data_IF_569574280602
#
_entry.id   IF_569574280602
#
_cell.length_a   1.000
_cell.length_b   1.000
_cell.length_c   1.000
_cell.angle_alpha   90.00
_cell.angle_beta   90.00
_cell.angle_gamma   90.00
#
_symmetry.space_group_name_H-M   'P 1'
#
loop_
_entity.id
_entity.type
_entity.pdbx_description
1 polymer ?
#
# COMPACT_ATOMS: atom_id res chain seq x y z
N UNK A 1 18.74 -18.45 -30.82
CA UNK A 1 17.41 -17.61 -31.41
C UNK A 1 16.61 -19.18 -31.13
N UNK A 2 16.59 -20.15 -30.96
CA UNK A 2 15.50 -21.14 -30.61
C UNK A 2 15.20 -21.44 -29.52
N UNK A 3 16.05 -21.21 -28.37
CA UNK A 3 15.80 -21.18 -27.11
C UNK A 3 14.77 -20.21 -26.48
N UNK A 4 14.61 -18.36 -27.03
CA UNK A 4 13.28 -17.79 -26.44
C UNK A 4 12.23 -18.28 -26.85
N UNK A 5 11.84 -19.12 -28.01
CA UNK A 5 10.68 -19.57 -28.26
C UNK A 5 9.86 -20.64 -27.99
N UNK A 6 10.73 -21.47 -27.29
CA UNK A 6 10.27 -22.20 -26.08
C UNK A 6 9.37 -22.04 -24.93
N UNK A 7 10.45 -20.78 -24.42
CA UNK A 7 9.95 -20.42 -22.87
C UNK A 7 8.21 -19.08 -23.58
N UNK A 8 8.37 -18.56 -24.43
CA UNK A 8 7.24 -17.93 -24.80
C UNK A 8 5.93 -19.39 -25.00
N UNK A 9 6.38 -20.00 -25.36
CA UNK A 9 5.07 -21.26 -25.30
C UNK A 9 4.59 -21.77 -23.96
N UNK A 10 5.30 -21.71 -22.98
CA UNK A 10 4.77 -22.46 -21.55
C UNK A 10 4.32 -20.84 -20.67
N UNK A 11 3.84 -19.65 -21.24
CA UNK A 11 3.13 -18.44 -20.56
C UNK A 11 2.01 -19.01 -21.09
N UNK A 12 1.53 -19.79 -22.52
CA UNK A 12 -0.21 -20.42 -22.59
C UNK A 12 -0.63 -21.48 -22.28
N UNK A 13 -0.42 -22.13 -21.22
CA UNK A 13 -0.40 -23.32 -20.58
C UNK A 13 -1.08 -22.97 -19.33
N UNK A 14 -0.77 -21.82 -19.20
CA UNK A 14 -1.96 -21.80 -17.37
C UNK A 14 -2.87 -21.31 -17.35
N UNK A 15 -4.03 -21.11 -18.81
CA UNK A 15 -5.08 -20.07 -18.41
C UNK A 15 -6.37 -21.01 -17.95
N UNK A 16 -6.06 -22.12 -17.90
CA UNK A 16 -7.31 -22.78 -17.11
C UNK A 16 -7.31 -22.63 -15.55
N UNK A 17 -5.66 -22.83 -15.02
CA UNK A 17 -5.63 -23.10 -13.88
C UNK A 17 -5.54 -21.54 -12.97
N UNK A 18 -5.46 -20.27 -13.94
CA UNK A 18 -5.76 -18.96 -13.49
C UNK A 18 -7.19 -18.43 -13.58
N UNK A 19 -7.64 -19.48 -13.77
CA UNK A 19 -9.43 -19.00 -13.97
C UNK A 19 -9.92 -18.11 -13.04
N UNK A 20 -10.43 -16.91 -12.63
CA UNK A 20 -10.88 -16.34 -11.25
C UNK A 20 -9.36 -15.72 -10.53
N UNK A 21 -8.86 -15.55 -10.96
CA UNK A 21 -7.56 -14.73 -10.07
C UNK A 21 -7.16 -13.11 -10.76
N UNK A 22 -7.13 -12.31 -10.44
CA UNK A 22 -7.08 -11.21 -11.04
C UNK A 22 -5.32 -10.49 -10.35
N UNK A 23 -4.97 -9.74 -11.46
CA UNK A 23 -3.61 -9.12 -11.30
C UNK A 23 -3.52 -7.37 -11.29
N UNK A 24 -3.72 -7.04 -10.87
CA UNK A 24 -3.76 -5.16 -10.44
C UNK A 24 -2.43 -4.67 -10.01
N UNK A 25 -2.29 -3.32 -10.98
CA UNK A 25 -1.26 -2.75 -10.98
C UNK A 25 -1.64 -1.08 -10.63
N UNK A 26 -1.08 -0.59 -9.82
CA UNK A 26 -1.85 0.77 -9.53
C UNK A 26 -0.58 1.83 -9.25
N UNK A 27 -0.62 3.13 -9.36
CA UNK A 27 -0.06 4.43 -9.35
C UNK A 27 -0.69 5.18 -8.68
N UNK A 28 -0.16 6.38 -8.05
CA UNK A 28 -1.13 7.19 -7.46
C UNK A 28 -0.14 8.27 -6.69
N UNK A 29 -1.48 8.79 -5.75
CA UNK A 29 -0.87 9.62 -5.00
C UNK A 29 -1.31 9.27 -3.46
N UNK A 30 0.23 8.96 -2.58
CA UNK A 30 -0.59 9.11 -1.21
C UNK A 30 -0.29 10.46 -0.14
N UNK A 31 -1.20 10.56 0.48
CA UNK A 31 -1.27 12.24 1.27
C UNK A 31 -1.29 11.57 2.68
N UNK A 32 -0.75 11.99 3.29
CA UNK A 32 -0.02 11.65 4.94
C UNK A 32 -0.94 12.73 5.88
N UNK A 33 -1.08 12.17 7.00
CA UNK A 33 -1.61 13.34 7.97
C UNK A 33 -0.59 13.80 8.77
N UNK A 34 0.11 14.83 9.63
CA UNK A 34 0.38 15.35 10.26
C UNK A 34 0.72 14.17 11.94
N UNK A 35 1.44 13.90 11.87
CA UNK A 35 1.61 12.97 13.58
C UNK A 35 2.44 14.10 14.51
N UNK A 36 2.03 13.94 15.51
CA UNK A 36 2.75 14.92 16.75
C UNK A 36 3.16 13.55 17.65
N UNK A 37 4.62 14.33 18.18
CA UNK A 37 5.18 13.30 18.84
C UNK A 37 5.20 13.69 20.54
N UNK A 38 5.53 12.87 21.50
CA UNK A 38 5.42 13.16 22.74
C UNK A 38 5.63 15.00 23.23
N UNK A 39 7.11 15.30 22.49
CA UNK A 39 7.38 16.75 22.74
C UNK A 39 6.30 17.50 22.01
N UNK A 40 5.43 17.44 21.61
CA UNK A 40 4.10 18.29 20.88
C UNK A 40 5.09 18.86 19.48
N UNK A 41 5.44 18.07 18.99
CA UNK A 41 6.36 18.20 17.67
C UNK A 41 5.76 17.74 16.83
N UNK A 42 4.44 18.55 16.09
CA UNK A 42 4.07 18.16 14.53
C UNK A 42 5.51 17.37 13.52
N UNK A 43 5.47 16.48 12.97
CA UNK A 43 6.17 15.84 11.92
C UNK A 43 4.89 15.81 10.67
N UNK A 44 5.10 16.66 10.14
CA UNK A 44 4.51 16.40 8.55
C UNK A 44 5.85 15.61 7.41
N UNK A 45 5.11 14.79 6.97
CA UNK A 45 5.40 14.24 6.11
C UNK A 45 4.78 14.50 4.52
N UNK A 46 5.79 14.68 3.63
CA UNK A 46 5.27 15.83 2.21
C UNK A 46 4.37 14.54 1.15
N UNK A 47 3.28 14.95 0.67
CA UNK A 47 2.45 13.83 -0.69
C UNK A 47 3.86 13.68 -0.83
N UNK A 48 3.24 11.59 -1.48
CA UNK A 48 4.72 11.46 -2.46
C UNK A 48 3.68 10.46 -2.92
N UNK A 49 4.50 9.89 -4.14
CA UNK A 49 3.59 8.74 -5.17
C UNK A 49 3.69 7.43 -5.07
N UNK A 50 2.87 6.50 -4.84
CA UNK A 50 3.66 5.35 -4.95
C UNK A 50 3.02 4.36 -6.30
N UNK A 51 3.77 3.46 -5.95
CA UNK A 51 3.03 1.95 -6.98
C UNK A 51 2.61 1.03 -6.04
N UNK A 52 1.98 0.03 -6.39
CA UNK A 52 1.41 -0.76 -6.09
C UNK A 52 1.09 -2.29 -6.81
N UNK A 53 0.51 -3.04 -6.55
CA UNK A 53 0.17 -4.47 -7.46
C UNK A 53 -0.45 -5.10 -6.05
N UNK A 54 -1.84 -6.01 -7.16
CA UNK A 54 -2.46 -6.81 -6.12
C UNK A 54 -2.55 -7.89 -6.86
N UNK A 55 -2.97 -9.59 -6.53
CA UNK A 55 -3.11 -10.35 -6.67
C UNK A 55 -4.15 -11.01 -5.87
N UNK A 56 -5.53 -11.07 -6.78
CA UNK A 56 -6.92 -11.26 -5.74
C UNK A 56 -7.18 -12.93 -6.44
N UNK A 57 -8.01 -13.37 -5.69
CA UNK A 57 -8.78 -14.14 -5.84
C UNK A 57 -10.23 -13.85 -6.04
N UNK A 58 -10.83 -13.59 -7.17
CA UNK A 58 -12.47 -12.90 -7.54
C UNK A 58 -13.39 -14.47 -7.72
N UNK A 59 -14.42 -14.31 -6.40
CA UNK A 59 -15.95 -15.01 -6.61
C UNK A 59 -17.09 -14.12 -6.61
N UNK A 60 -18.01 -14.96 -6.94
CA UNK A 60 -19.20 -14.15 -7.45
C UNK A 60 -19.37 -12.98 -6.33
N UNK A 61 -19.30 -11.53 -6.59
CA UNK A 61 -19.88 -10.36 -5.87
C UNK A 61 -18.50 -10.35 -4.74
N UNK A 62 -17.77 -10.88 -4.73
CA UNK A 62 -16.45 -10.22 -4.10
C UNK A 62 -15.08 -10.57 -4.44
N UNK A 63 -13.91 -9.88 -3.75
CA UNK A 63 -12.69 -10.57 -4.06
C UNK A 63 -11.90 -10.63 -2.70
N UNK A 64 -11.15 -11.30 -2.73
CA UNK A 64 -9.45 -11.68 -1.34
C UNK A 64 -8.14 -11.75 -1.94
N UNK A 65 -7.24 -11.04 -1.37
CA UNK A 65 -5.83 -11.57 -2.07
C UNK A 65 -5.08 -10.73 -1.45
N UNK A 66 -3.72 -10.49 -1.55
CA UNK A 66 -2.51 -9.95 -1.23
C UNK A 66 -2.48 -8.32 -2.40
N UNK A 67 -2.45 -7.66 -2.02
CA UNK A 67 -2.07 -5.88 -1.99
C UNK A 67 -0.09 -5.49 -1.29
N UNK A 68 0.50 -5.40 -2.17
CA UNK A 68 2.09 -4.63 -2.20
C UNK A 68 1.83 -3.39 -2.74
N UNK A 69 2.08 -2.25 -1.82
CA UNK A 69 2.72 -1.01 -2.24
C UNK A 69 3.71 -0.61 -1.64
N UNK A 70 4.59 0.41 -2.61
CA UNK A 70 5.83 0.87 -2.01
C UNK A 70 5.22 2.65 -2.04
N UNK A 71 5.94 3.33 -1.33
CA UNK A 71 5.77 4.71 -1.38
C UNK A 71 6.81 5.36 -0.52
N UNK A 72 7.62 6.43 -1.04
CA UNK A 72 8.98 6.96 -0.44
C UNK A 72 8.22 8.68 -0.17
N UNK A 73 8.46 8.83 1.20
CA UNK A 73 7.88 10.39 1.66
C UNK A 73 9.07 11.19 2.21
N UNK A 74 9.34 12.56 1.70
CA UNK A 74 10.24 13.28 2.12
C UNK A 74 9.37 14.00 3.50
N UNK A 75 10.54 14.43 4.34
CA UNK A 75 9.93 15.50 5.62
C UNK A 75 9.61 16.79 5.28
N UNK A 76 8.58 17.33 5.52
CA UNK A 76 8.27 19.29 4.97
C UNK A 76 9.67 19.43 5.73
N UNK A 77 9.90 19.71 6.86
CA UNK A 77 10.64 20.48 7.19
C UNK A 77 12.49 20.17 6.99
N UNK A 78 12.58 18.99 6.72
CA UNK A 78 14.14 18.39 6.29
C UNK A 78 13.82 17.33 5.15
N UNK A 79 13.93 18.50 3.62
CA UNK A 79 13.88 17.28 2.83
C UNK A 79 15.21 16.31 2.48
N UNK A 80 16.36 16.65 3.38
CA UNK A 80 17.70 15.34 3.46
C UNK A 80 17.20 14.39 4.38
N UNK A 81 16.10 13.89 5.03
CA UNK A 81 15.14 12.94 5.48
C UNK A 81 14.30 12.37 4.78
N UNK A 82 13.93 10.87 4.87
CA UNK A 82 12.86 10.47 3.78
C UNK A 82 12.24 9.18 4.96
N UNK A 83 11.50 8.87 4.57
CA UNK A 83 10.80 7.69 4.93
C UNK A 83 10.04 6.66 3.72
N UNK A 84 10.86 5.42 3.77
CA UNK A 84 10.04 4.41 2.85
C UNK A 84 9.20 3.47 3.86
N UNK A 85 7.58 3.11 2.85
CA UNK A 85 6.89 3.05 4.15
C UNK A 85 6.72 2.05 2.53
N UNK A 86 6.37 0.56 3.37
CA UNK A 86 6.05 -0.63 2.11
C UNK A 86 4.61 -1.17 3.18
N UNK A 87 3.79 -1.88 2.08
CA UNK A 87 2.50 -2.40 2.81
C UNK A 87 2.97 -3.22 2.65
N UNK A 88 2.57 -4.55 3.27
CA UNK A 88 2.44 -5.85 2.70
C UNK A 88 0.11 -6.05 3.37
N UNK A 89 -0.51 -6.35 2.62
CA UNK A 89 -1.42 -6.47 3.19
C UNK A 89 -2.89 -7.72 2.65
N UNK A 90 -2.86 -8.55 3.75
CA UNK A 90 -4.48 -8.68 2.81
C UNK A 90 -5.59 -8.18 2.95
N UNK A 91 -6.21 -8.74 1.35
CA UNK A 91 -7.29 -7.45 1.13
C UNK A 91 -8.74 -8.22 1.38
N UNK A 92 -9.79 -7.95 1.22
CA UNK A 92 -10.77 -8.83 1.04
C UNK A 92 -12.21 -7.73 0.31
N UNK A 93 -13.02 -7.53 -0.69
CA UNK A 93 -13.66 -6.73 -0.95
C UNK A 93 -15.06 -7.18 -1.55
N UNK A 94 -16.20 -6.79 -1.44
CA UNK A 94 -17.43 -7.31 -2.19
C UNK A 94 -17.60 -5.93 -3.12
N UNK A 95 -17.76 -6.65 -4.50
CA UNK A 95 -18.37 -6.04 -5.90
C UNK A 95 -19.68 -5.79 -6.34
N UNK A 96 -20.32 -4.50 -6.50
CA UNK A 96 -21.64 -4.37 -6.56
C UNK A 96 -21.56 -3.32 -7.87
N UNK A 97 -22.12 -4.62 -9.00
CA UNK A 97 -22.55 -3.53 -10.50
C UNK A 97 -23.15 -2.79 -10.25
N UNK A 98 -22.56 -1.80 -11.02
CA UNK A 98 -23.12 -0.19 -10.42
C UNK A 98 -23.90 0.20 -12.13
N UNK A 99 -23.82 -0.37 -13.04
CA UNK A 99 -24.27 -0.66 -14.86
C UNK A 99 -23.76 -1.83 -15.20
N UNK A 100 -23.54 -1.62 -16.76
CA UNK A 100 -23.52 -2.89 -17.41
C UNK A 100 -21.95 -2.79 -17.89
N UNK A 101 -21.00 -1.31 -17.82
CA UNK A 101 -19.52 -1.99 -17.46
C UNK A 101 -18.96 -0.85 -16.51
N UNK A 102 -19.23 -0.60 -15.78
CA UNK A 102 -19.01 -0.01 -14.18
C UNK A 102 -18.85 -0.83 -12.91
N UNK A 103 -18.53 -1.42 -11.99
CA UNK A 103 -18.10 -2.29 -11.02
C UNK A 103 -18.16 -1.26 -9.68
N UNK A 104 -18.98 -1.19 -9.07
CA UNK A 104 -18.02 -0.10 -7.61
C UNK A 104 -17.51 -1.95 -6.62
N UNK A 105 -17.00 -1.26 -5.79
CA UNK A 105 -16.11 -2.29 -4.60
C UNK A 105 -16.01 -1.38 -3.42
N UNK A 106 -15.98 -2.03 -2.53
CA UNK A 106 -15.72 -1.57 -1.01
C UNK A 106 -15.19 -2.57 -0.22
N UNK A 107 -14.11 -2.26 0.10
CA UNK A 107 -13.50 -3.58 0.89
C UNK A 107 -12.41 -2.92 2.32
N UNK A 108 -11.77 -3.88 3.11
CA UNK A 108 -11.40 -4.14 4.11
C UNK A 108 -10.05 -4.65 4.10
N UNK A 109 -8.65 -4.33 4.87
CA UNK A 109 -6.78 -4.82 4.44
C UNK A 109 -6.50 -4.71 6.06
N UNK A 110 -6.02 -5.61 6.32
CA UNK A 110 -5.01 -6.26 7.05
C UNK A 110 -3.74 -6.59 6.85
N UNK A 111 -2.74 -6.51 7.52
CA UNK A 111 -1.37 -7.19 7.37
C UNK A 111 -0.22 -6.00 8.07
N UNK A 112 0.72 -5.77 7.42
CA UNK A 112 2.40 -5.25 7.82
C UNK A 112 3.06 -3.81 6.66
N UNK A 113 2.85 -2.96 7.90
CA UNK A 113 3.80 -2.08 7.09
C UNK A 113 5.35 -1.95 7.58
N UNK A 114 6.12 -2.08 6.64
CA UNK A 114 7.63 -2.13 6.72
C UNK A 114 8.12 -0.80 6.76
N UNK A 115 8.74 0.07 7.84
CA UNK A 115 9.00 1.80 7.70
C UNK A 115 10.48 1.80 7.64
N UNK A 116 10.59 2.23 7.04
CA UNK A 116 12.45 2.42 6.54
C UNK A 116 12.71 3.93 6.30
N UNK A 117 13.14 4.76 7.35
CA UNK A 117 13.60 5.95 7.72
C UNK A 117 15.52 5.64 7.43
N UNK A 118 15.72 6.66 6.25
CA UNK A 118 17.16 7.17 6.58
C UNK A 118 18.42 7.43 7.42
N UNK A 119 17.43 7.59 8.66
CA UNK A 119 18.03 8.59 9.69
C UNK A 119 18.27 7.78 11.20
N UNK A 120 17.49 5.79 11.29
CA UNK A 120 17.18 5.30 11.98
C UNK A 120 16.91 4.04 11.40
N UNK A 121 17.22 2.64 12.20
CA UNK A 121 17.28 1.11 11.75
C UNK A 121 15.34 1.38 11.05
N UNK A 122 14.96 0.35 10.39
CA UNK A 122 13.52 -0.04 10.23
C UNK A 122 13.19 -1.03 10.82
N UNK A 123 11.70 -0.58 10.94
CA UNK A 123 11.05 -1.47 11.70
C UNK A 123 9.47 -2.13 11.10
N UNK A 124 9.01 -2.80 11.42
CA UNK A 124 7.56 -3.57 11.13
C UNK A 124 6.31 -3.39 12.12
N UNK A 125 5.27 -2.75 11.77
CA UNK A 125 4.49 -2.86 12.09
C UNK A 125 3.41 -2.80 11.65
N UNK A 126 2.16 -3.05 12.90
CA UNK A 126 0.66 -3.84 11.84
C UNK A 126 0.18 -2.43 11.26
N UNK A 127 -0.76 -3.01 10.33
CA UNK A 127 -1.37 -1.67 9.35
C UNK A 127 -2.54 -2.70 9.10
N UNK A 128 -3.83 -2.22 8.98
CA UNK A 128 -5.23 -2.23 8.73
C UNK A 128 -5.73 -1.13 7.60
N UNK A 129 -6.58 -1.34 7.23
CA UNK A 129 -7.03 0.06 6.05
C UNK A 129 -8.53 -0.57 5.74
N UNK A 130 -9.18 0.49 5.42
CA UNK A 130 -10.72 0.32 4.30
C UNK A 130 -10.11 1.33 2.93
N UNK A 131 -10.96 -0.17 1.76
CA UNK A 131 -10.65 0.69 0.14
C UNK A 131 -12.01 0.72 -0.06
N UNK A 132 -11.87 1.41 -1.38
CA UNK A 132 -12.92 1.12 -2.28
C UNK A 132 -13.06 2.21 -3.49
N UNK A 133 -13.55 1.99 -4.68
CA UNK A 133 -13.50 2.20 -6.03
C UNK A 133 -14.58 2.05 -6.80
N UNK A 134 -14.10 2.28 -8.18
CA UNK A 134 -15.13 1.99 -9.21
C UNK A 134 -14.40 1.25 -10.27
N UNK A 135 -14.46 0.64 -11.03
CA UNK A 135 -13.84 -0.20 -12.54
C UNK A 135 -14.71 -0.11 -13.42
N UNK A 136 -14.15 0.45 -14.45
CA UNK A 136 -14.33 0.54 -15.82
C UNK A 136 -13.95 -0.70 -16.51
N UNK A 137 -14.99 -1.37 -17.43
CA UNK A 137 -14.82 -2.81 -18.02
C UNK A 137 -14.41 -2.40 -19.20
N UNK A 138 -13.43 -2.96 -19.99
CA UNK A 138 -13.27 -2.77 -21.33
C UNK A 138 -13.91 -3.65 -22.14
N UNK A 139 -13.19 -4.90 -21.40
CA UNK A 139 -14.07 -6.37 -21.66
C UNK A 139 -14.53 -7.19 -20.68
N UNK A 140 -14.60 -8.71 -20.37
CA UNK A 140 -14.62 -9.56 -19.09
C UNK A 140 -13.41 -9.54 -18.35
N UNK A 141 -12.15 -9.15 -19.83
CA UNK A 141 -10.63 -9.29 -18.55
C UNK A 141 -9.81 -8.19 -18.26
N UNK A 142 -10.00 -6.80 -19.02
CA UNK A 142 -9.45 -5.83 -18.89
C UNK A 142 -10.10 -4.74 -18.08
N UNK A 143 -9.89 -4.13 -16.86
CA UNK A 143 -10.49 -3.34 -16.52
C UNK A 143 -9.51 -2.10 -16.37
N UNK A 144 -9.86 -0.64 -15.63
CA UNK A 144 -9.12 0.17 -15.39
C UNK A 144 -9.76 0.66 -14.05
N UNK A 145 -8.98 0.72 -12.92
CA UNK A 145 -9.67 1.30 -11.67
C UNK A 145 -9.57 2.40 -10.78
N UNK A 146 -10.31 3.27 -10.71
CA UNK A 146 -10.02 4.85 -9.68
C UNK A 146 -10.26 3.97 -8.26
N UNK A 147 -9.27 4.02 -7.22
CA UNK A 147 -9.35 3.30 -6.06
C UNK A 147 -8.86 5.10 -4.93
N UNK A 148 -9.95 4.88 -4.28
CA UNK A 148 -9.15 5.02 -2.48
C UNK A 148 -8.85 4.27 -1.39
N UNK A 149 -8.11 4.45 -0.58
CA UNK A 149 -7.71 3.68 0.08
C UNK A 149 -6.71 4.26 1.50
N UNK A 150 -7.83 4.29 2.41
CA UNK A 150 -7.39 4.38 3.92
C UNK A 150 -6.39 3.56 4.88
N UNK A 151 -5.21 4.00 5.06
CA UNK A 151 -4.42 3.11 5.95
C UNK A 151 -4.07 3.80 7.21
N UNK A 152 -4.17 2.82 8.19
CA UNK A 152 -3.72 2.89 9.63
C UNK A 152 -3.05 2.28 10.19
N UNK A 153 -1.32 2.53 10.16
CA UNK A 153 -0.22 1.82 11.02
C UNK A 153 -0.18 1.94 12.50
N UNK A 154 -0.11 0.87 13.21
CA UNK A 154 -0.52 0.66 14.64
C UNK A 154 0.56 1.16 15.28
N UNK A 155 1.15 2.00 15.83
CA UNK A 155 2.72 2.51 15.89
C UNK A 155 2.23 2.18 17.32
N UNK A 156 2.79 1.03 18.17
CA UNK A 156 2.38 0.74 19.99
C UNK A 156 3.63 0.48 20.34
N UNK A 157 4.06 0.67 21.72
CA UNK A 157 5.23 0.74 22.10
C UNK A 157 6.11 0.04 22.41
N UNK A 158 6.42 -1.02 21.86
CA UNK A 158 7.46 -2.23 22.46
C UNK A 158 8.63 -2.40 21.10
N UNK A 159 8.96 -1.30 20.24
CA UNK A 159 10.31 -1.23 18.93
C UNK A 159 11.50 -0.71 20.05
N UNK A 160 11.84 -0.79 20.77
CA UNK A 160 13.09 -0.20 21.58
C UNK A 160 14.11 0.22 20.23
N UNK A 161 13.68 1.37 19.42
CA UNK A 161 14.93 2.35 19.01
C UNK A 161 15.78 2.59 19.67
N UNK A 162 16.40 1.82 19.75
CA UNK A 162 17.59 1.96 20.33
C UNK A 162 18.54 3.48 19.69
N UNK A 163 18.03 4.53 20.13
CA UNK A 163 18.68 5.79 19.79
C UNK A 163 20.14 5.54 20.14
N UNK A 164 21.19 5.15 19.52
CA UNK A 164 22.75 5.16 19.92
C UNK A 164 23.17 6.44 19.00
N UNK A 165 23.00 6.97 19.02
CA UNK A 165 24.25 8.52 19.31
C UNK A 165 24.68 8.81 20.45
N UNK A 166 25.60 9.41 20.28
CA UNK A 166 26.37 9.63 21.46
C UNK A 166 25.80 11.04 21.93
N UNK A 167 25.83 10.73 23.76
CA UNK A 167 25.28 12.23 24.48
C UNK A 167 25.99 13.57 23.86
N UNK A 168 25.23 13.95 22.81
CA UNK A 168 25.03 15.67 23.44
C UNK A 168 24.13 16.19 23.74
N UNK A 169 24.38 17.09 25.17
CA UNK A 169 22.76 17.17 25.89
C UNK A 169 21.47 17.73 24.87
N UNK A 170 21.49 18.09 24.07
CA UNK A 170 20.20 18.87 23.06
C UNK A 170 19.52 18.33 22.22
N UNK A 171 20.12 16.80 21.53
CA UNK A 171 19.41 16.21 20.60
C UNK A 171 18.25 14.68 21.03
N UNK A 172 16.59 15.48 21.30
CA UNK A 172 15.90 15.09 21.24
C UNK A 172 15.90 13.41 20.21
N UNK A 173 15.30 12.47 20.73
CA UNK A 173 14.79 11.44 19.88
C UNK A 173 14.04 11.16 18.81
N UNK A 174 14.18 12.70 18.05
CA UNK A 174 12.63 12.80 17.44
C UNK A 174 11.51 12.09 16.97
N UNK A 175 11.73 10.22 17.25
CA UNK A 175 11.16 8.72 16.86
C UNK A 175 10.76 8.39 17.79
N UNK A 176 9.97 8.70 19.08
CA UNK A 176 9.03 8.00 19.81
C UNK A 176 7.84 8.65 19.67
N UNK A 177 6.95 8.10 19.17
CA UNK A 177 5.42 8.11 18.88
C UNK A 177 4.83 7.54 20.29
N UNK A 178 4.07 8.14 20.48
CA UNK A 178 3.49 7.76 22.00
C UNK A 178 2.06 7.27 21.51
N UNK A 179 1.21 6.34 21.30
CA UNK A 179 -0.12 6.13 20.95
C UNK A 179 -0.72 6.32 19.92
N UNK A 180 0.16 6.45 18.86
CA UNK A 180 -0.46 7.58 17.53
C UNK A 180 -0.57 6.63 16.43
N UNK A 181 -2.08 6.32 15.90
CA UNK A 181 -1.75 5.35 14.64
C UNK A 181 -1.52 6.36 13.34
N UNK A 182 -0.46 6.16 12.75
CA UNK A 182 -0.19 6.81 11.54
C UNK A 182 -1.36 6.54 10.38
N UNK A 183 -1.82 7.64 9.98
CA UNK A 183 -2.76 7.33 9.35
C UNK A 183 -2.67 8.08 7.39
N UNK A 184 -2.56 7.06 6.32
CA UNK A 184 -2.17 7.43 5.53
C UNK A 184 -3.50 7.40 4.13
N UNK A 185 -3.85 8.57 3.35
CA UNK A 185 -4.87 8.55 2.26
C UNK A 185 -3.95 7.82 1.16
N UNK A 186 -4.32 6.83 0.21
CA UNK A 186 -3.96 6.56 -0.88
C UNK A 186 -4.89 7.05 -2.34
N UNK A 187 -4.68 7.94 -3.69
CA UNK A 187 -5.80 7.77 -4.23
C UNK A 187 -4.92 7.10 -5.66
N UNK A 188 -5.28 6.07 -6.07
CA UNK A 188 -4.69 5.43 -7.46
C UNK A 188 -5.40 5.33 -8.48
N UNK A 189 -4.74 5.57 -9.49
CA UNK A 189 -5.14 4.70 -10.77
C UNK A 189 -4.65 3.84 -11.36
N UNK A 190 -5.29 2.13 -11.40
CA UNK A 190 -4.71 1.18 -12.30
C UNK A 190 -5.46 0.56 -13.07
N UNK A 191 -4.66 -0.50 -13.31
CA UNK A 191 -5.24 -1.37 -14.15
C UNK A 191 -5.10 -2.80 -13.55
N UNK A 192 -6.16 -3.63 -14.07
CA UNK A 192 -6.57 -4.94 -13.45
C UNK A 192 -7.02 -5.86 -14.61
N UNK A 193 -6.09 -7.19 -14.39
CA UNK A 193 -6.59 -8.28 -15.56
C UNK A 193 -6.79 -9.04 -14.88
N UNK A 194 -8.09 -10.23 -15.34
CA UNK A 194 -8.33 -11.14 -14.77
C UNK A 194 -8.56 -12.17 -15.83
N UNK A 195 -8.10 -13.11 -15.16
CA UNK A 195 -7.94 -14.97 -15.77
C UNK A 195 -8.94 -15.07 -15.69
#
# INVERSE_FOLDING_TARGET
MKKAFTAFCLLFISHSAAAGYSLSVYTGKSFNQSLQTEEGLAIELDDSNHLAFSIDRTIDSARYGFYFSNTKSDFESSPELDVEMQYFLFQSAIEVPLGNRVNGYVGAQIGANYVKPNFVSSDIFFASGLYGGFEYLFNDQARVLFETRWLATIVNNASNVSCTLPTDEDNQCLWHFDGDVLNQFQTSLGFTYRF
#
